data_IF_645096031985
#
_entry.id   IF_645096031985
#
_cell.length_a   1.000
_cell.length_b   1.000
_cell.length_c   1.000
_cell.angle_alpha   90.00
_cell.angle_beta   90.00
_cell.angle_gamma   90.00
#
_symmetry.space_group_name_H-M   'P 1'
#
loop_
_entity.id
_entity.type
_entity.pdbx_description
1 polymer ?
#
# COMPACT_ATOMS: atom_id res chain seq x y z
N UNK A 1 18.90 43.01 6.00
CA UNK A 1 17.59 41.98 5.98
C UNK A 1 18.01 40.35 5.87
N UNK A 2 18.60 40.02 6.37
CA UNK A 2 18.60 38.28 6.05
C UNK A 2 17.15 37.67 5.97
N UNK A 3 17.22 37.13 4.60
CA UNK A 3 16.73 36.17 3.91
C UNK A 3 16.81 34.88 5.33
N UNK A 4 15.94 34.59 6.06
CA UNK A 4 16.02 33.74 7.03
C UNK A 4 15.22 32.51 6.07
N UNK A 5 15.74 31.74 5.30
CA UNK A 5 14.71 30.52 4.48
C UNK A 5 14.29 30.08 5.72
N UNK A 6 12.78 29.93 6.14
CA UNK A 6 12.86 28.95 7.22
C UNK A 6 12.96 27.41 6.85
N UNK A 7 13.33 26.84 8.12
CA UNK A 7 13.72 25.32 7.40
C UNK A 7 12.72 24.74 7.61
N UNK A 8 12.21 24.14 6.11
CA UNK A 8 11.11 23.25 5.67
C UNK A 8 11.65 21.99 5.81
N UNK A 9 11.42 21.48 7.06
CA UNK A 9 11.87 20.17 7.43
C UNK A 9 11.04 18.94 6.29
N UNK A 10 9.54 19.33 5.75
CA UNK A 10 8.89 18.32 4.72
C UNK A 10 10.02 18.30 3.74
N UNK A 11 9.84 19.23 3.23
CA UNK A 11 10.88 19.48 2.11
C UNK A 11 12.13 18.90 1.57
N UNK A 12 12.84 18.98 2.89
CA UNK A 12 14.00 18.22 3.07
C UNK A 12 13.62 16.53 3.28
N UNK A 13 12.57 16.05 3.82
CA UNK A 13 12.44 14.65 4.48
C UNK A 13 12.23 14.17 3.07
N UNK A 14 11.33 14.78 1.84
CA UNK A 14 10.70 14.25 0.54
C UNK A 14 12.41 14.14 -0.47
N UNK A 15 13.21 15.05 -0.02
CA UNK A 15 15.08 14.81 -0.83
C UNK A 15 15.22 13.65 -0.50
N UNK A 16 15.52 13.40 0.52
CA UNK A 16 16.10 12.32 1.28
C UNK A 16 15.39 10.83 0.56
N UNK A 17 14.38 10.75 0.75
CA UNK A 17 13.25 9.76 0.29
C UNK A 17 13.45 9.52 -0.98
N UNK A 18 13.68 10.71 -1.68
CA UNK A 18 13.92 10.25 -3.35
C UNK A 18 14.63 8.94 -3.91
N UNK A 19 15.45 9.09 -3.40
CA UNK A 19 16.50 7.92 -4.19
C UNK A 19 15.25 6.23 -3.45
N UNK A 20 15.00 6.12 -2.33
CA UNK A 20 14.04 5.41 -1.94
C UNK A 20 13.01 5.00 -3.14
N UNK A 21 12.48 5.88 -3.21
CA UNK A 21 11.23 5.96 -4.09
C UNK A 21 11.51 5.94 -5.42
N UNK A 22 12.75 6.16 -6.02
CA UNK A 22 13.06 6.01 -7.52
C UNK A 22 13.36 4.74 -7.28
N UNK A 23 14.12 4.32 -6.67
CA UNK A 23 14.13 2.40 -6.78
C UNK A 23 13.07 1.45 -6.92
N UNK A 24 12.21 2.08 -6.11
CA UNK A 24 10.90 1.11 -6.41
C UNK A 24 9.94 1.32 -7.42
N UNK A 25 10.05 2.81 -7.65
CA UNK A 25 9.40 2.90 -9.12
C UNK A 25 9.91 2.52 -10.43
N UNK A 26 11.19 2.45 -10.50
CA UNK A 26 12.49 1.99 -11.59
C UNK A 26 12.58 0.02 -11.24
N UNK A 27 11.80 -0.58 -10.18
CA UNK A 27 11.88 -2.35 -10.03
C UNK A 27 11.66 -2.98 -10.98
N UNK A 28 12.90 -3.98 -11.14
CA UNK A 28 12.94 -4.75 -12.19
C UNK A 28 11.78 -5.90 -12.71
N UNK A 29 11.32 -5.82 -11.14
CA UNK A 29 9.79 -6.42 -11.11
C UNK A 29 8.85 -6.36 -12.22
N UNK A 30 8.23 -5.30 -12.43
CA UNK A 30 7.50 -4.39 -13.29
C UNK A 30 7.47 -5.51 -14.58
N UNK A 31 9.05 -5.66 -15.19
CA UNK A 31 9.32 -6.08 -16.64
C UNK A 31 9.14 -7.83 -16.58
N UNK A 32 9.03 -8.13 -15.22
CA UNK A 32 8.64 -9.59 -15.21
C UNK A 32 7.68 -10.12 -15.20
N UNK A 33 6.91 -9.10 -15.23
CA UNK A 33 5.25 -9.35 -15.31
C UNK A 33 4.86 -9.02 -16.71
N UNK A 34 5.30 -10.27 -17.49
CA UNK A 34 4.87 -10.24 -19.16
C UNK A 34 4.27 -11.18 -19.68
N UNK A 35 3.46 -12.23 -18.45
CA UNK A 35 2.92 -13.09 -18.57
C UNK A 35 1.92 -13.54 -17.63
N UNK A 36 0.55 -14.49 -17.54
CA UNK A 36 -0.34 -14.77 -16.89
C UNK A 36 0.36 -15.28 -15.65
N UNK A 37 0.84 -15.83 -15.65
CA UNK A 37 1.11 -16.78 -14.83
C UNK A 37 2.08 -16.06 -13.48
N UNK A 38 3.05 -15.18 -13.91
CA UNK A 38 3.79 -13.73 -13.55
C UNK A 38 3.04 -13.06 -12.72
N UNK A 39 1.91 -12.56 -13.64
CA UNK A 39 0.64 -11.74 -12.97
C UNK A 39 0.31 -11.95 -11.90
N UNK A 40 -0.30 -13.74 -11.91
CA UNK A 40 -1.13 -14.56 -10.80
C UNK A 40 -0.33 -14.31 -9.78
N UNK A 41 1.08 -15.00 -9.40
CA UNK A 41 2.44 -14.57 -8.50
C UNK A 41 2.15 -13.35 -7.77
N UNK A 42 2.59 -12.28 -8.72
CA UNK A 42 2.42 -10.93 -8.18
C UNK A 42 0.97 -10.46 -7.37
N UNK A 43 -0.09 -10.91 -7.89
CA UNK A 43 -1.32 -10.75 -7.32
C UNK A 43 -1.26 -11.86 -5.68
N UNK A 44 -1.09 -12.68 -5.80
CA UNK A 44 -1.14 -13.41 -4.18
C UNK A 44 -0.50 -13.16 -3.78
N UNK A 45 0.42 -12.25 -4.11
CA UNK A 45 1.76 -11.68 -3.12
C UNK A 45 0.85 -10.49 -2.32
N UNK A 46 1.03 -9.28 -3.70
CA UNK A 46 0.35 -8.00 -4.05
C UNK A 46 -1.08 -7.89 -3.04
N UNK A 47 -2.27 -9.08 -2.73
CA UNK A 47 -3.16 -8.87 -1.72
C UNK A 47 -2.86 -8.47 -0.57
N UNK A 48 -2.00 -9.12 0.11
CA UNK A 48 -2.03 -9.17 2.10
C UNK A 48 -1.37 -7.42 1.25
N UNK A 49 -0.43 -6.80 1.03
CA UNK A 49 -0.68 -5.36 1.00
C UNK A 49 -1.60 -4.60 0.72
N UNK A 50 -2.38 -4.63 -0.13
CA UNK A 50 -3.83 -4.18 0.07
C UNK A 50 -4.66 -4.45 1.18
N UNK A 51 -4.36 -5.29 2.06
CA UNK A 51 -5.29 -5.67 2.98
C UNK A 51 -4.46 -4.73 4.50
N UNK A 52 -2.88 -4.72 4.35
CA UNK A 52 -2.38 -4.55 5.51
C UNK A 52 -2.72 -2.66 5.32
N UNK A 53 -2.29 -2.07 4.25
CA UNK A 53 -2.85 -0.60 3.91
C UNK A 53 -3.80 -0.01 4.92
N UNK A 54 -5.08 -1.06 4.61
CA UNK A 54 -6.37 -0.40 5.55
C UNK A 54 -5.84 -0.25 7.05
N UNK A 55 -4.55 -1.24 7.93
CA UNK A 55 -4.28 -1.40 8.86
C UNK A 55 -3.65 0.33 9.23
N UNK A 56 -3.14 0.69 8.45
CA UNK A 56 -2.25 2.29 8.81
C UNK A 56 -3.54 3.25 9.02
N UNK A 57 -4.35 2.78 7.60
CA UNK A 57 -5.13 4.49 7.39
C UNK A 57 -6.40 4.27 8.82
N UNK A 58 -6.83 2.95 9.05
CA UNK A 58 -7.89 2.83 9.92
C UNK A 58 -6.93 3.18 11.65
N UNK A 59 -5.67 2.86 11.62
CA UNK A 59 -5.15 3.49 12.76
C UNK A 59 -4.80 4.87 12.97
N UNK A 60 -4.79 5.89 11.61
CA UNK A 60 -4.94 6.87 11.60
C UNK A 60 -6.52 7.50 11.82
N UNK A 61 -7.46 7.34 11.28
CA UNK A 61 -8.54 7.11 11.56
C UNK A 61 -8.97 7.37 13.19
N UNK A 62 -8.75 6.21 13.91
CA UNK A 62 -8.74 6.07 14.67
C UNK A 62 -8.13 7.73 16.14
N UNK A 63 -6.61 8.20 15.39
CA UNK A 63 -6.17 8.75 16.12
C UNK A 63 -6.41 10.81 15.64
N UNK A 64 -7.02 10.55 14.57
CA UNK A 64 -7.28 11.81 13.82
C UNK A 64 -8.51 12.25 13.72
N UNK A 65 -9.27 11.53 13.98
CA UNK A 65 -10.85 11.28 14.42
C UNK A 65 -11.36 11.06 15.71
N UNK A 66 -13.10 10.68 15.30
CA UNK A 66 -13.55 10.49 16.67
C UNK A 66 -14.00 8.90 16.42
N UNK A 67 -13.99 7.71 16.80
CA UNK A 67 -14.70 6.50 16.77
C UNK A 67 -15.35 6.32 18.27
N UNK A 68 -15.39 6.96 19.29
CA UNK A 68 -15.41 7.30 20.47
C UNK A 68 -16.80 7.92 20.92
N UNK A 69 -17.84 7.39 21.69
CA UNK A 69 -19.05 7.88 22.21
C UNK A 69 -18.79 8.01 23.74
N UNK A 70 -19.16 9.18 24.27
CA UNK A 70 -19.70 10.42 23.56
C UNK A 70 -19.13 11.05 22.09
N UNK A 71 -19.42 11.73 20.99
CA UNK A 71 -18.42 11.97 20.22
C UNK A 71 -18.20 13.41 20.53
N UNK A 72 -16.78 13.25 20.04
CA UNK A 72 -16.34 15.03 20.12
C UNK A 72 -15.30 15.22 18.58
N UNK A 73 -15.80 16.65 18.43
CA UNK A 73 -15.15 17.52 17.03
C UNK A 73 -13.31 16.76 16.87
N UNK A 74 -13.13 16.95 15.90
CA UNK A 74 -11.69 16.77 15.52
C UNK A 74 -10.79 17.45 16.23
N UNK A 75 -9.52 18.10 16.36
CA UNK A 75 -8.84 19.21 16.50
C UNK A 75 -8.28 19.56 15.52
N UNK A 76 -8.09 18.63 14.12
CA UNK A 76 -7.67 19.27 12.95
C UNK A 76 -8.67 18.79 11.82
N UNK A 77 -9.66 19.40 11.56
CA UNK A 77 -11.11 18.94 10.53
C UNK A 77 -10.06 18.71 9.56
N UNK A 78 -9.43 19.03 8.83
CA UNK A 78 -8.57 18.99 7.43
C UNK A 78 -8.04 17.52 7.51
N UNK A 79 -7.04 16.98 8.76
CA UNK A 79 -6.69 15.97 8.56
C UNK A 79 -7.78 14.74 8.72
N UNK A 80 -8.95 15.21 9.81
CA UNK A 80 -10.12 14.40 9.86
C UNK A 80 -10.68 13.93 8.73
N UNK A 81 -10.80 14.90 7.44
CA UNK A 81 -11.63 14.63 6.66
C UNK A 81 -10.53 14.20 5.30
N UNK A 82 -9.18 14.66 5.38
CA UNK A 82 -8.55 13.38 4.44
C UNK A 82 -8.79 12.24 4.28
N UNK A 83 -8.22 11.96 6.03
CA UNK A 83 -8.40 10.29 6.47
C UNK A 83 -9.81 9.61 6.45
N UNK A 84 -11.07 10.35 6.59
CA UNK A 84 -12.35 9.58 6.23
C UNK A 84 -12.55 9.72 4.58
N UNK A 85 -12.12 10.68 3.91
CA UNK A 85 -12.38 10.63 2.32
C UNK A 85 -11.43 9.41 1.49
N UNK A 86 -10.43 9.15 1.90
CA UNK A 86 -9.73 8.28 1.64
C UNK A 86 -10.35 6.67 2.64
N UNK A 87 -10.53 6.48 3.33
CA UNK A 87 -11.39 5.81 4.35
C UNK A 87 -12.67 5.48 3.15
N UNK A 88 -13.09 5.96 2.52
CA UNK A 88 -14.50 6.21 2.27
C UNK A 88 -14.62 5.67 0.14
N UNK A 89 -13.15 6.02 0.04
CA UNK A 89 -12.89 5.05 -1.01
C UNK A 89 -11.87 4.06 -0.81
N UNK A 90 -11.54 3.49 0.33
CA UNK A 90 -10.94 1.90 -0.07
C UNK A 90 -11.77 1.15 0.51
N UNK A 91 -12.27 1.36 2.12
CA UNK A 91 -13.57 0.51 2.17
C UNK A 91 -15.13 0.58 1.57
N UNK A 92 -15.53 1.25 0.97
CA UNK A 92 -16.73 1.48 0.22
C UNK A 92 -16.86 2.29 -0.46
N UNK A 93 -15.79 1.93 -1.56
CA UNK A 93 -15.99 2.94 -2.57
C UNK A 93 -17.00 3.19 -3.67
N UNK A 94 -17.39 3.74 -4.60
CA UNK A 94 -18.83 3.90 -5.64
C UNK A 94 -17.95 3.59 -6.47
N UNK A 95 -17.38 2.38 -7.41
CA UNK A 95 -17.17 2.49 -8.52
C UNK A 95 -17.69 2.35 -10.21
N UNK A 96 -19.15 2.39 -9.55
CA UNK A 96 -20.53 2.84 -10.59
C UNK A 96 -21.52 3.42 -9.63
N UNK A 97 -22.49 4.45 -10.08
CA UNK A 97 -23.75 4.78 -9.55
C UNK A 97 -24.20 3.63 -8.66
N UNK A 98 -24.46 3.64 -7.44
CA UNK A 98 -25.12 2.80 -6.18
C UNK A 98 -24.31 1.40 -6.33
N UNK A 99 -23.40 1.14 -6.71
CA UNK A 99 -22.39 -0.41 -7.23
C UNK A 99 -21.13 0.10 -5.36
N UNK A 100 -21.40 -0.34 -4.46
CA UNK A 100 -20.20 -0.31 -3.57
C UNK A 100 -19.71 -1.32 -3.26
N UNK A 101 -17.93 -1.53 -3.66
CA UNK A 101 -17.28 -1.93 -2.81
C UNK A 101 -15.86 -1.45 -2.71
N UNK A 102 -15.25 -2.71 -1.56
CA UNK A 102 -14.08 -2.23 -0.74
C UNK A 102 -12.94 -2.32 -1.71
N UNK A 103 -11.58 -1.59 -2.24
CA UNK A 103 -10.89 -1.80 -3.17
C UNK A 103 -9.87 -3.68 -2.55
N UNK A 104 -9.97 -4.16 -1.29
CA UNK A 104 -9.71 -4.98 -1.11
C UNK A 104 -10.92 -6.14 -1.94
N UNK A 105 -12.00 -5.74 -1.88
CA UNK A 105 -13.05 -7.26 -2.70
C UNK A 105 -12.93 -7.07 -4.10
N UNK A 106 -12.55 -5.49 -4.83
CA UNK A 106 -12.17 -5.21 -6.17
C UNK A 106 -11.17 -6.37 -6.58
N UNK A 107 -10.16 -5.86 -6.06
CA UNK A 107 -8.75 -6.78 -6.43
C UNK A 107 -9.06 -8.23 -6.04
N UNK A 108 -9.93 -8.74 -4.89
CA UNK A 108 -10.18 -10.22 -5.21
C UNK A 108 -11.71 -10.79 -6.26
N UNK A 109 -11.73 -9.47 -6.68
CA UNK A 109 -12.67 -9.81 -8.50
C UNK A 109 -11.68 -9.80 -9.23
N UNK A 110 -10.51 -9.27 -9.47
CA UNK A 110 -9.33 -8.92 -10.32
C UNK A 110 -8.63 -10.38 -10.00
N UNK A 111 -8.48 -10.98 -8.62
CA UNK A 111 -7.59 -11.53 -8.86
C UNK A 111 -8.38 -13.56 -9.68
N UNK A 112 -9.69 -12.91 -9.11
CA UNK A 112 -10.34 -14.11 -9.71
C UNK A 112 -11.01 -14.42 -11.28
N UNK A 113 -10.85 -13.19 -11.77
CA UNK A 113 -10.75 -13.28 -13.66
C UNK A 113 -9.54 -13.69 -14.23
N UNK A 114 -8.65 -13.39 -13.26
CA UNK A 114 -7.29 -14.03 -14.00
C UNK A 114 -6.51 -15.38 -13.59
N UNK A 115 -7.70 -16.23 -12.68
CA UNK A 115 -7.15 -17.23 -11.72
C UNK A 115 -6.00 -17.73 -10.93
N UNK A 116 -6.15 -16.59 -10.30
CA UNK A 116 -5.19 -16.50 -8.99
C UNK A 116 -5.45 -17.08 -8.01
N UNK A 117 -4.60 -17.52 -7.22
CA UNK A 117 -5.01 -18.05 -5.97
C UNK A 117 -5.73 -17.30 -4.67
N UNK A 118 -6.86 -17.05 -4.33
CA UNK A 118 -7.49 -16.50 -3.23
C UNK A 118 -7.78 -17.07 -2.00
N UNK A 119 -7.56 -18.27 -1.78
CA UNK A 119 -7.63 -19.06 -0.62
C UNK A 119 -6.39 -18.76 0.57
N UNK A 120 -5.41 -18.54 0.15
CA UNK A 120 -4.79 -17.96 1.30
C UNK A 120 -5.27 -16.51 1.87
N UNK A 121 -5.59 -15.93 1.19
CA UNK A 121 -5.90 -14.82 1.86
C UNK A 121 -7.30 -14.59 2.21
N UNK A 122 -8.16 -15.19 2.17
CA UNK A 122 -9.46 -15.43 2.34
C UNK A 122 -9.61 -16.11 3.61
N UNK A 123 -8.30 -17.41 3.88
CA UNK A 123 -8.39 -18.24 5.13
C UNK A 123 -8.03 -17.36 5.79
N UNK A 124 -6.55 -15.76 5.64
CA UNK A 124 -6.23 -15.08 6.22
C UNK A 124 -7.44 -14.24 7.25
N UNK A 125 -8.26 -13.62 6.60
CA UNK A 125 -9.22 -12.34 6.72
C UNK A 125 -10.59 -13.76 7.40
N UNK A 126 -10.56 -14.92 7.01
CA UNK A 126 -11.85 -16.01 7.91
C UNK A 126 -11.07 -15.95 9.62
N UNK A 127 -9.82 -16.14 9.48
CA UNK A 127 -9.30 -16.70 10.86
C UNK A 127 -9.19 -15.31 11.74
N UNK A 128 -8.96 -14.00 11.16
CA UNK A 128 -9.16 -13.02 11.80
C UNK A 128 -10.69 -12.55 12.04
N UNK A 129 -12.00 -12.76 11.51
CA UNK A 129 -12.79 -12.63 12.17
C UNK A 129 -13.29 -13.52 12.87
N UNK A 130 -12.30 -15.00 13.51
CA UNK A 130 -12.56 -15.86 14.36
C UNK A 130 -12.00 -15.33 15.87
N UNK A 131 -11.44 -14.17 15.43
CA UNK A 131 -10.17 -13.17 16.55
C UNK A 131 -9.28 -14.04 16.89
N UNK A 132 -8.32 -14.68 15.90
CA UNK A 132 -7.20 -15.05 16.05
C UNK A 132 -6.03 -14.10 15.38
N UNK A 133 -5.17 -14.43 16.28
CA UNK A 133 -4.15 -12.62 16.09
C UNK A 133 -3.98 -12.61 14.64
N UNK A 134 -3.41 -12.16 14.21
CA UNK A 134 -2.65 -11.85 12.65
C UNK A 134 -1.47 -12.36 13.03
N UNK A 135 -0.48 -11.88 13.42
CA UNK A 135 0.55 -12.60 13.81
C UNK A 135 0.61 -14.35 13.73
N UNK A 136 -0.31 -14.89 14.29
CA UNK A 136 -0.50 -16.35 14.55
C UNK A 136 -1.37 -16.81 12.97
N UNK A 137 -2.25 -15.98 12.70
CA UNK A 137 -2.41 -16.77 10.89
C UNK A 137 -1.78 -16.66 10.22
N UNK A 138 -0.45 -15.64 10.11
CA UNK A 138 0.56 -15.49 9.07
C UNK A 138 1.44 -16.80 9.38
N UNK A 139 1.74 -17.14 10.17
CA UNK A 139 2.19 -18.16 10.89
C UNK A 139 2.18 -19.77 10.52
N UNK A 140 0.84 -19.80 10.34
CA UNK A 140 -0.14 -21.05 10.01
C UNK A 140 -0.76 -20.97 8.82
N UNK A 141 -0.42 -19.94 7.64
CA UNK A 141 -0.64 -19.91 6.06
C UNK A 141 0.63 -20.19 5.79
N UNK A 142 0.56 -20.84 3.83
CA UNK A 142 1.35 -21.20 3.37
C UNK A 142 1.41 -19.79 2.32
N UNK A 143 2.08 -18.87 2.66
CA UNK A 143 2.57 -17.92 1.56
C UNK A 143 3.96 -17.43 1.73
N UNK A 144 4.95 -17.21 0.77
CA UNK A 144 5.83 -16.16 0.84
C UNK A 144 6.17 -15.63 1.84
N UNK A 145 7.41 -15.91 2.28
CA UNK A 145 7.80 -15.65 4.15
C UNK A 145 8.26 -13.67 3.61
N UNK A 146 8.52 -13.32 2.49
CA UNK A 146 8.51 -11.83 2.17
C UNK A 146 7.77 -11.20 2.45
N UNK A 147 6.30 -11.73 1.87
CA UNK A 147 4.92 -11.24 2.22
C UNK A 147 4.41 -11.21 3.68
N UNK A 148 5.09 -12.34 4.35
CA UNK A 148 4.39 -12.14 5.81
C UNK A 148 5.22 -11.25 6.14
N UNK A 149 6.80 -11.36 6.10
CA UNK A 149 7.53 -10.04 6.12
C UNK A 149 7.02 -8.73 6.85
N UNK A 150 6.17 -8.60 5.52
CA UNK A 150 5.68 -7.09 4.88
C UNK A 150 4.32 -6.77 5.73
N UNK A 151 3.44 -8.02 5.76
CA UNK A 151 2.77 -7.69 6.31
C UNK A 151 2.84 -7.02 8.40
N UNK A 152 3.66 -7.98 8.37
CA UNK A 152 3.98 -7.69 10.44
C UNK A 152 4.89 -6.58 10.13
N UNK A 153 5.49 -6.13 9.62
CA UNK A 153 6.04 -4.32 9.16
C UNK A 153 5.13 -3.34 9.59
N UNK A 154 4.12 -3.70 8.40
CA UNK A 154 3.29 -3.11 8.49
C UNK A 154 2.03 -2.63 9.98
N UNK A 155 2.02 -3.76 10.45
CA UNK A 155 1.07 -4.07 11.43
C UNK A 155 1.90 -3.49 13.05
N UNK A 156 3.50 -3.95 12.77
CA UNK A 156 4.20 -3.34 13.97
C UNK A 156 4.10 -1.86 13.76
N UNK A 157 4.20 -1.14 12.87
CA UNK A 157 4.36 0.61 12.36
C UNK A 157 2.97 0.79 13.04
N UNK A 158 1.83 0.25 12.96
CA UNK A 158 0.32 0.44 13.43
C UNK A 158 0.76 1.01 14.92
N UNK A 159 1.72 0.36 15.73
CA UNK A 159 2.14 0.54 17.27
C UNK A 159 2.80 1.83 17.31
N UNK A 160 3.53 2.47 16.38
CA UNK A 160 4.35 3.84 16.54
C UNK A 160 3.50 5.05 16.48
N UNK A 161 3.94 5.85 16.68
CA UNK A 161 3.60 7.17 17.36
C UNK A 161 2.64 7.78 15.93
N UNK A 162 1.73 8.62 16.29
CA UNK A 162 0.29 8.89 15.07
C UNK A 162 1.77 9.99 13.97
N UNK A 163 3.10 10.23 14.11
CA UNK A 163 3.17 11.26 12.98
C UNK A 163 4.21 9.73 12.30
N UNK A 164 4.97 8.74 12.82
CA UNK A 164 5.18 7.60 12.04
C UNK A 164 4.48 7.31 11.67
N UNK A 165 3.37 6.91 12.22
CA UNK A 165 2.45 5.78 11.21
C UNK A 165 2.07 7.09 10.26
N UNK A 166 1.63 8.51 9.81
CA UNK A 166 1.40 8.91 9.08
C UNK A 166 2.21 9.31 7.88
N UNK A 167 3.93 9.34 8.26
CA UNK A 167 4.57 9.13 7.15
C UNK A 167 5.03 7.79 6.40
N UNK A 168 4.42 6.35 7.46
CA UNK A 168 4.87 5.32 6.18
C UNK A 168 3.23 5.20 5.85
N UNK A 169 1.93 5.80 5.97
CA UNK A 169 0.95 5.68 5.46
C UNK A 169 1.48 6.34 3.68
N UNK A 170 1.44 7.86 4.66
CA UNK A 170 1.64 8.81 2.85
C UNK A 170 2.37 8.50 2.15
N UNK A 171 3.67 8.71 2.70
CA UNK A 171 5.19 8.98 1.93
C UNK A 171 5.60 7.30 1.43
N UNK A 172 5.33 6.36 2.03
CA UNK A 172 5.81 4.87 1.74
C UNK A 172 4.46 4.35 1.27
N UNK A 173 3.40 4.63 1.00
CA UNK A 173 2.08 3.58 0.81
C UNK A 173 1.61 4.56 -0.13
N UNK A 174 0.94 5.38 0.62
CA UNK A 174 -0.41 6.34 -0.77
C UNK A 174 0.55 7.01 -1.89
N UNK A 175 1.21 8.05 -1.90
CA UNK A 175 2.38 8.84 -2.52
C UNK A 175 2.86 7.85 -3.50
N UNK A 176 2.96 6.83 -3.40
CA UNK A 176 4.23 5.90 -4.39
C UNK A 176 3.07 4.90 -5.38
N UNK A 177 1.82 5.14 -4.88
CA UNK A 177 0.83 4.09 -5.66
C UNK A 177 0.76 4.49 -6.77
N UNK A 178 0.24 5.54 -7.33
CA UNK A 178 -0.07 5.88 -8.73
C UNK A 178 1.12 6.09 -9.72
N UNK A 179 2.54 5.76 -9.44
CA UNK A 179 3.57 6.04 -9.93
C UNK A 179 4.08 4.37 -10.20
N UNK A 180 4.13 3.91 -9.23
CA UNK A 180 3.98 1.92 -9.59
C UNK A 180 3.21 1.54 -10.35
N UNK A 181 1.61 1.94 -10.32
CA UNK A 181 0.85 1.23 -11.50
C UNK A 181 0.52 1.75 -12.50
N UNK A 182 1.03 3.07 -12.61
CA UNK A 182 1.52 3.06 -14.24
C UNK A 182 2.37 2.24 -14.44
N UNK A 183 3.34 1.58 -13.86
CA UNK A 183 4.59 0.92 -14.56
C UNK A 183 3.95 -0.56 -14.72
N UNK A 184 2.95 -0.88 -13.47
CA UNK A 184 1.89 -2.42 -13.82
C UNK A 184 1.28 -2.19 -15.60
N UNK A 185 0.62 -0.81 -15.23
CA UNK A 185 -0.20 -0.53 -16.49
C UNK A 185 0.35 -0.51 -17.77
N UNK A 186 1.73 -0.29 -18.04
CA UNK A 186 2.22 -0.26 -19.01
C UNK A 186 3.03 -1.41 -19.53
N UNK A 187 3.31 -2.42 -18.18
CA UNK A 187 3.86 -3.90 -18.89
C UNK A 187 2.64 -4.46 -19.36
N UNK A 188 1.34 -4.61 -18.65
CA UNK A 188 0.44 -5.66 -18.82
C UNK A 188 -0.21 -4.39 -20.01
N UNK A 189 -0.70 -3.94 -20.98
CA UNK A 189 -1.01 -2.96 -21.76
C UNK A 189 -0.15 -3.32 -23.05
N UNK A 190 1.26 -4.11 -23.05
CA UNK A 190 1.54 -4.70 -24.13
C UNK A 190 1.03 -5.91 -24.19
N UNK A 191 0.76 -6.83 -23.62
CA UNK A 191 0.44 -7.89 -23.65
C UNK A 191 -0.65 -8.41 -24.37
N UNK A 192 -1.15 -9.03 -24.68
CA UNK A 192 -2.00 -10.19 -25.58
C UNK A 192 -2.39 -11.38 -24.83
N UNK A 193 -3.41 -11.78 -25.32
CA UNK A 193 -4.12 -13.14 -24.51
C UNK A 193 -4.85 -13.81 -23.35
N UNK A 194 -5.07 -12.65 -22.22
CA UNK A 194 -5.77 -12.81 -21.20
C UNK A 194 -6.30 -10.98 -21.19
N UNK A 195 -7.49 -11.27 -20.48
CA UNK A 195 -7.96 -10.13 -19.99
C UNK A 195 -7.56 -9.76 -18.86
N UNK A 196 -7.70 -8.39 -17.92
CA UNK A 196 -7.17 -8.01 -16.59
C UNK A 196 -8.14 -6.67 -16.44
N UNK A 197 -9.60 -6.56 -16.97
CA UNK A 197 -10.32 -5.31 -16.88
C UNK A 197 -11.20 -5.22 -15.04
N UNK A 198 -10.74 -6.04 -14.65
CA UNK A 198 -11.14 -5.92 -13.34
C UNK A 198 -10.48 -5.14 -12.38
N UNK A 199 -8.62 -5.76 -12.69
CA UNK A 199 -7.39 -5.41 -12.32
C UNK A 199 -7.29 -3.80 -13.07
N UNK A 200 -7.33 -3.42 -13.73
CA UNK A 200 -7.40 -2.13 -14.91
C UNK A 200 -8.22 -1.22 -14.04
N UNK A 201 -9.59 -1.52 -13.88
CA UNK A 201 -10.71 -0.74 -12.85
C UNK A 201 -9.84 -0.25 -11.77
N UNK A 202 -9.01 -1.49 -11.10
CA UNK A 202 -8.53 -1.18 -10.00
C UNK A 202 -7.69 -0.19 -9.46
N UNK A 203 -6.84 -0.52 -10.91
CA UNK A 203 -5.56 0.43 -11.23
C UNK A 203 -5.57 1.64 -11.42
N UNK A 204 -6.68 2.00 -12.41
CA UNK A 204 -7.80 3.39 -12.29
C UNK A 204 -7.92 3.86 -11.12
N UNK A 205 -8.49 3.45 -10.54
CA UNK A 205 -9.24 4.02 -9.37
C UNK A 205 -8.21 4.60 -8.41
N UNK A 206 -6.46 4.14 -8.71
CA UNK A 206 -5.75 4.51 -7.60
C UNK A 206 -4.93 5.24 -8.31
N UNK A 207 -5.28 5.64 -9.72
CA UNK A 207 -4.46 7.02 -11.05
C UNK A 207 -5.83 7.96 -10.82
N UNK A 208 -6.73 8.01 -10.36
CA UNK A 208 -7.78 9.06 -10.51
C UNK A 208 -8.16 9.53 -9.17
N UNK A 209 -8.24 9.10 -8.00
CA UNK A 209 -7.75 9.55 -6.83
C UNK A 209 -7.42 10.80 -6.76
N UNK A 210 -7.92 12.23 -6.93
CA UNK A 210 -7.92 13.45 -6.11
C UNK A 210 -5.98 13.46 -6.23
N UNK A 211 -4.99 13.16 -6.26
CA UNK A 211 -3.61 13.49 -6.18
C UNK A 211 -3.84 15.00 -6.13
N UNK A 212 -4.20 15.83 -6.43
CA UNK A 212 -4.12 17.23 -6.22
C UNK A 212 -5.15 17.75 -5.41
N UNK A 213 -5.68 17.07 -4.24
CA UNK A 213 -6.27 17.15 -3.42
C UNK A 213 -5.81 16.69 -2.13
N UNK A 214 -5.42 15.00 -1.96
CA UNK A 214 -5.06 14.63 -0.82
C UNK A 214 -3.16 15.14 -0.93
N UNK A 215 -2.48 15.16 -1.48
CA UNK A 215 -1.01 15.55 -0.95
C UNK A 215 -0.84 16.20 -0.59
N UNK A 216 -1.58 17.50 -0.58
CA UNK A 216 -1.51 18.90 -0.13
C UNK A 216 -1.84 18.61 1.76
N UNK A 217 -3.25 17.75 1.44
CA UNK A 217 -3.48 17.51 2.91
C UNK A 217 -2.97 16.60 3.57
N UNK A 218 -2.14 15.72 3.19
CA UNK A 218 -0.96 14.72 3.84
C UNK A 218 0.19 15.32 4.03
N UNK A 219 0.63 16.31 3.28
CA UNK A 219 2.01 17.66 3.41
C UNK A 219 1.38 18.20 5.07
N UNK A 220 -0.06 18.68 4.74
CA UNK A 220 -0.06 19.69 5.90
C UNK A 220 -0.40 18.44 7.80
N UNK A 221 -0.97 17.38 7.35
CA UNK A 221 -0.98 16.59 8.25
C UNK A 221 0.38 16.31 8.81
N UNK A 222 0.77 15.67 8.34
CA UNK A 222 2.25 15.46 8.89
C UNK A 222 3.33 16.70 9.43
N UNK A 223 2.75 17.93 8.64
CA UNK A 223 3.79 19.17 9.57
C UNK A 223 2.81 19.74 10.98
N UNK A 224 1.52 18.94 10.82
CA UNK A 224 0.93 19.24 11.97
C UNK A 224 1.10 18.78 12.94
N UNK A 225 1.26 17.19 12.88
CA UNK A 225 1.94 16.07 13.84
C UNK A 225 3.40 16.19 14.29
N UNK A 226 3.90 16.97 13.50
CA UNK A 226 5.48 16.78 13.78
C UNK A 226 5.66 18.40 14.15
N UNK A 227 5.34 19.63 13.60
CA UNK A 227 5.63 20.37 14.34
C UNK A 227 7.15 21.46 13.63
N UNK A 228 7.33 22.10 14.92
CA UNK A 228 8.60 22.41 15.12
C UNK A 228 10.07 21.39 15.74
N UNK A 229 9.51 19.99 15.85
CA UNK A 229 10.17 19.22 16.93
C UNK A 229 11.15 18.53 15.48
N UNK A 230 12.52 18.69 15.57
CA UNK A 230 13.14 17.78 15.05
C UNK A 230 13.19 16.53 15.19
N UNK A 231 13.06 15.79 16.31
CA UNK A 231 13.07 14.45 16.48
C UNK A 231 11.75 14.20 15.94
N UNK A 232 10.59 14.45 15.72
CA UNK A 232 9.34 14.05 15.00
C UNK A 232 9.45 13.88 14.00
N UNK A 233 10.33 14.87 13.08
CA UNK A 233 10.72 14.71 12.02
C UNK A 233 11.94 13.76 11.17
N UNK A 234 12.66 13.79 12.19
CA UNK A 234 13.72 12.41 12.35
C UNK A 234 13.28 10.86 12.10
N UNK A 235 12.07 10.88 13.24
CA UNK A 235 11.17 9.58 13.23
C UNK A 235 9.95 9.05 11.88
N UNK A 236 9.70 10.59 11.81
CA UNK A 236 8.66 10.71 10.67
C UNK A 236 9.60 10.05 9.22
N UNK A 237 10.54 10.41 8.76
CA UNK A 237 11.50 10.22 7.88
C UNK A 237 12.32 8.47 7.90
N UNK A 238 12.56 8.16 9.10
CA UNK A 238 12.68 6.48 9.77
C UNK A 238 11.78 5.93 8.80
N UNK A 239 10.59 6.29 9.84
CA UNK A 239 8.81 5.43 9.06
C UNK A 239 8.86 5.22 8.06
N UNK A 240 8.96 6.48 6.94
CA UNK A 240 8.44 6.55 5.88
C UNK A 240 9.76 5.55 4.66
N UNK A 241 11.16 6.38 5.11
CA UNK A 241 12.07 5.13 4.40
C UNK A 241 11.71 3.61 4.46
N UNK A 242 11.92 3.43 6.09
CA UNK A 242 11.62 1.79 5.91
C UNK A 242 10.61 1.19 5.53
N UNK A 243 9.32 1.78 5.30
CA UNK A 243 8.26 1.40 4.66
C UNK A 243 8.15 1.47 3.23
N UNK A 244 8.94 2.13 2.58
CA UNK A 244 9.83 1.95 1.19
C UNK A 244 10.79 1.06 0.99
N UNK A 245 11.48 0.81 2.08
CA UNK A 245 12.37 -0.65 1.79
C UNK A 245 11.69 -2.16 1.99
N UNK A 246 11.01 -2.14 2.72
CA UNK A 246 10.05 -3.07 3.16
C UNK A 246 9.48 -3.21 2.19
N UNK A 247 8.61 -2.45 1.17
CA UNK A 247 7.79 -2.37 -0.08
C UNK A 247 8.79 -3.09 -1.57
N UNK A 248 10.10 -2.53 -1.51
CA UNK A 248 11.11 -2.90 -2.29
C UNK A 248 11.77 -4.19 -2.40
N UNK A 249 11.47 -5.18 -0.61
CA UNK A 249 12.02 -6.34 -0.47
C UNK A 249 10.88 -7.47 -0.92
N UNK A 250 9.71 -6.66 -0.69
CA UNK A 250 8.07 -7.74 -1.05
C UNK A 250 8.44 -7.39 -2.27
N UNK A 251 9.00 -6.11 -3.37
CA UNK A 251 9.16 -6.27 -4.77
C UNK A 251 10.34 -7.63 -4.84
N UNK A 252 11.18 -7.00 -4.78
CA UNK A 252 12.36 -8.10 -4.91
C UNK A 252 11.96 -10.00 -4.74
N UNK A 253 11.24 -10.13 -3.37
CA UNK A 253 10.82 -11.77 -2.89
C UNK A 253 9.90 -12.13 -3.91
N UNK A 254 8.84 -11.30 -4.52
CA UNK A 254 8.10 -11.56 -5.98
C UNK A 254 8.47 -11.65 -7.37
N UNK A 255 9.72 -10.76 -7.39
CA UNK A 255 10.35 -11.14 -8.55
C UNK A 255 11.08 -12.57 -8.37
N UNK A 256 11.51 -12.72 -7.41
CA UNK A 256 12.20 -14.40 -7.36
C UNK A 256 11.44 -15.88 -7.42
N UNK A 257 10.05 -15.19 -6.75
CA UNK A 257 9.21 -16.80 -6.99
C UNK A 257 8.64 -16.47 -8.51
N UNK A 258 8.77 -15.56 -9.32
CA UNK A 258 8.11 -15.46 -10.83
C UNK A 258 9.63 -16.22 -11.53
N UNK A 259 10.87 -15.71 -11.32
CA UNK A 259 12.00 -16.14 -12.01
C UNK A 259 12.14 -18.12 -11.67
N UNK A 260 11.74 -18.13 -10.19
CA UNK A 260 11.72 -19.79 -9.65
C UNK A 260 11.05 -20.55 -10.44
N UNK A 261 9.96 -19.96 -10.81
CA UNK A 261 8.57 -20.52 -11.35
C UNK A 261 8.86 -20.61 -12.67
N UNK A 262 9.46 -19.96 -13.32
CA UNK A 262 9.93 -19.57 -15.02
C UNK A 262 11.00 -20.72 -15.06
N UNK A 263 11.65 -20.94 -13.88
CA UNK A 263 13.07 -22.65 -14.12
C UNK A 263 12.44 -23.54 -14.28
N UNK A 264 11.52 -23.88 -12.95
CA UNK A 264 10.79 -25.04 -13.24
C UNK A 264 10.09 -25.55 -14.29
N UNK A 265 9.18 -24.84 -15.33
CA UNK A 265 8.62 -24.85 -16.36
C UNK A 265 9.97 -25.16 -17.51
N UNK A 266 11.13 -24.91 -17.34
CA UNK A 266 12.14 -25.18 -18.49
C UNK A 266 12.44 -26.51 -17.99
N UNK A 267 12.42 -26.49 -16.68
CA UNK A 267 13.25 -27.74 -16.43
C UNK A 267 12.23 -29.10 -16.47
N UNK A 268 10.78 -29.05 -16.11
CA UNK A 268 9.35 -29.65 -16.74
C UNK A 268 9.69 -30.18 -18.30
N UNK A 269 9.75 -29.20 -19.33
CA UNK A 269 10.13 -29.14 -20.93
C UNK A 269 11.19 -29.85 -21.34
N UNK A 270 12.39 -29.82 -20.49
CA UNK A 270 13.15 -30.57 -21.01
C UNK A 270 13.44 -32.33 -20.38
N UNK A 271 12.38 -32.62 -19.71
CA UNK A 271 12.02 -34.40 -19.41
C UNK A 271 11.27 -34.80 -20.19
#
# INVERSE_FOLDING_TARGET
>A
MQNYKSFDYYTQLEEQLKPSRMALINHPLYQQLNDLVSLQIFMESHVFAVWDFMSLIKTLQHRVTCLDVPWVPPTDINSARMVNEIVLAEETDEVSPGNYISHYDLYLVAMTEIGADTNPIKTFISSLRKGIPANQTLASISIPELTKTFVKFTLETTTKSTHEVAAAFLLGREDIIPAMFRQVIATLDSLYGFTWDSLRLYLDRHNFLDEDQHVPMGKKLLKNLCGDDPVKWEQAFNSAENALKARYALWDGVAELIQLNKENDIALLEM
#
